data_IF_853173888778
#
_entry.id   IF_853173888778
#
_cell.length_a   1.000
_cell.length_b   1.000
_cell.length_c   1.000
_cell.angle_alpha   90.00
_cell.angle_beta   90.00
_cell.angle_gamma   90.00
#
_symmetry.space_group_name_H-M   'P 1'
#
loop_
_entity.id
_entity.type
_entity.pdbx_description
1 polymer ?
#
# COMPACT_ATOMS: atom_id res chain seq x y z
N UNK A 1 -16.26 16.38 -33.56
CA UNK A 1 -16.30 16.99 -31.89
C UNK A 1 -15.13 15.63 -31.94
N UNK A 2 -14.06 15.37 -31.96
CA UNK A 2 -12.77 14.24 -32.00
C UNK A 2 -12.42 14.18 -30.48
N UNK A 3 -13.22 13.13 -29.66
CA UNK A 3 -12.60 12.97 -28.28
C UNK A 3 -11.05 12.19 -28.48
N UNK A 4 -10.40 12.69 -28.46
CA UNK A 4 -9.40 11.83 -28.35
C UNK A 4 -8.50 11.73 -27.07
N UNK A 5 -8.88 11.69 -25.47
CA UNK A 5 -8.36 11.65 -24.78
C UNK A 5 -7.79 10.47 -24.09
N UNK A 6 -6.11 10.34 -24.39
CA UNK A 6 -5.75 9.38 -24.38
C UNK A 6 -6.32 8.54 -22.71
N UNK A 7 -6.62 7.50 -22.43
CA UNK A 7 -6.48 6.73 -21.12
C UNK A 7 -5.36 6.60 -20.55
N UNK A 8 -4.65 7.36 -19.40
CA UNK A 8 -3.56 6.63 -19.46
C UNK A 8 -2.94 5.49 -18.76
N UNK A 9 -1.83 5.06 -19.75
CA UNK A 9 -1.28 3.97 -20.22
C UNK A 9 -1.48 3.21 -18.93
N UNK A 10 -1.64 1.55 -19.04
CA UNK A 10 -1.75 1.04 -17.97
C UNK A 10 -0.27 1.16 -17.38
N UNK A 11 -0.28 1.33 -16.00
CA UNK A 11 1.28 1.16 -15.30
C UNK A 11 1.66 -0.14 -15.00
N UNK A 12 3.43 -0.37 -15.91
CA UNK A 12 4.04 -0.98 -15.93
C UNK A 12 3.73 -2.38 -14.87
N UNK A 13 3.07 -3.57 -14.29
CA UNK A 13 3.44 -4.57 -13.41
C UNK A 13 4.42 -4.07 -12.68
N UNK A 14 4.57 -4.62 -11.45
CA UNK A 14 6.35 -4.69 -10.41
C UNK A 14 6.27 -6.26 -10.52
N UNK A 15 7.78 -6.30 -10.43
CA UNK A 15 8.62 -7.61 -10.98
C UNK A 15 8.10 -8.58 -9.30
N UNK A 16 8.40 -9.78 -9.09
CA UNK A 16 7.74 -10.74 -8.22
C UNK A 16 8.90 -10.57 -7.34
N UNK A 17 9.85 -10.16 -7.57
CA UNK A 17 10.79 -9.84 -6.36
C UNK A 17 10.56 -8.55 -5.66
N UNK A 18 9.98 -7.39 -6.26
CA UNK A 18 9.70 -6.21 -5.39
C UNK A 18 8.22 -6.36 -4.82
N UNK A 19 7.55 -7.58 -5.41
CA UNK A 19 5.72 -7.82 -4.21
C UNK A 19 6.48 -8.26 -3.42
N UNK A 20 7.53 -9.41 -3.22
CA UNK A 20 8.24 -10.25 -2.26
C UNK A 20 8.59 -9.34 -1.30
N UNK A 21 9.67 -8.09 -1.86
CA UNK A 21 10.06 -7.15 -1.04
C UNK A 21 9.10 -6.23 0.05
N UNK A 22 7.97 -5.89 -0.81
CA UNK A 22 7.21 -5.27 -0.15
C UNK A 22 6.18 -6.28 0.92
N UNK A 23 5.86 -7.26 0.45
CA UNK A 23 4.91 -8.11 1.62
C UNK A 23 6.11 -8.63 2.94
N UNK A 24 7.11 -8.59 2.79
CA UNK A 24 8.20 -8.64 3.28
C UNK A 24 8.25 -7.98 4.60
N UNK A 25 8.36 -6.30 4.23
CA UNK A 25 8.29 -4.96 4.38
C UNK A 25 6.98 -4.94 5.27
N UNK A 26 5.93 -5.11 4.95
CA UNK A 26 4.42 -5.01 5.34
C UNK A 26 4.30 -5.89 6.66
N UNK A 27 4.26 -6.98 6.31
CA UNK A 27 4.80 -8.29 7.39
C UNK A 27 5.28 -7.74 8.67
N UNK A 28 6.57 -6.93 8.40
CA UNK A 28 7.17 -6.22 9.54
C UNK A 28 6.84 -5.22 10.14
N UNK A 29 6.32 -3.98 9.70
CA UNK A 29 5.30 -3.18 10.13
C UNK A 29 4.18 -3.93 10.87
N UNK A 30 3.63 -4.70 10.24
CA UNK A 30 2.07 -5.41 11.11
C UNK A 30 2.82 -5.64 12.55
N UNK A 31 3.78 -6.23 12.32
CA UNK A 31 4.29 -7.03 13.55
C UNK A 31 4.52 -6.56 14.75
N UNK A 32 5.53 -4.90 14.41
CA UNK A 32 6.25 -4.11 15.29
C UNK A 32 4.82 -3.42 15.52
N UNK A 33 3.82 -3.26 15.39
CA UNK A 33 2.33 -2.44 15.75
C UNK A 33 1.86 -3.34 16.68
N UNK A 34 1.70 -4.78 16.22
CA UNK A 34 1.28 -5.58 17.17
C UNK A 34 1.92 -5.86 18.37
N UNK A 35 3.06 -5.46 18.31
CA UNK A 35 4.19 -5.78 19.45
C UNK A 35 3.98 -4.74 20.64
N UNK A 36 3.76 -3.70 20.33
CA UNK A 36 3.38 -2.43 20.87
C UNK A 36 1.87 -2.31 21.31
N UNK A 37 1.17 -3.40 21.22
CA UNK A 37 -0.35 -3.21 21.19
C UNK A 37 -1.20 -2.86 20.64
N UNK A 38 -0.66 -2.34 19.30
CA UNK A 38 -1.29 -1.68 18.53
C UNK A 38 -1.65 -2.85 17.26
N UNK A 39 -3.43 -2.48 16.48
CA UNK A 39 -3.82 -3.29 15.42
C UNK A 39 -4.41 -1.94 14.85
N UNK A 40 -3.57 -2.84 13.27
CA UNK A 40 -3.48 -1.77 12.32
C UNK A 40 -5.31 -1.82 11.98
N UNK A 41 -5.37 -0.90 10.88
CA UNK A 41 -7.03 -0.34 10.58
C UNK A 41 -7.35 -1.34 9.38
N UNK A 42 -8.24 -1.49 8.55
CA UNK A 42 -8.99 -1.89 8.10
C UNK A 42 -8.97 -1.30 6.55
N UNK A 43 -8.16 -0.15 6.84
CA UNK A 43 -8.11 1.22 6.06
C UNK A 43 -6.37 0.65 5.87
N UNK A 44 -6.03 0.96 6.23
CA UNK A 44 -4.00 0.98 6.47
C UNK A 44 -3.68 -0.60 5.88
N UNK A 45 -4.73 -1.99 6.03
CA UNK A 45 -4.56 -2.96 5.21
C UNK A 45 -5.16 -3.19 3.90
N UNK A 46 -5.75 -2.34 3.33
CA UNK A 46 -6.33 -1.95 2.00
C UNK A 46 -5.48 -1.26 1.35
N UNK A 47 -4.65 -0.06 1.95
CA UNK A 47 -3.91 0.55 1.50
C UNK A 47 -2.13 -0.47 1.10
N UNK A 48 -2.15 -1.00 2.20
CA UNK A 48 -0.79 -1.77 2.03
C UNK A 48 -0.98 -3.12 1.03
N UNK A 49 -2.32 -3.81 0.76
CA UNK A 49 -2.41 -4.95 -0.11
C UNK A 49 -2.41 -4.31 -1.27
N UNK A 50 -3.04 -2.77 -1.85
CA UNK A 50 -2.60 -2.14 -3.02
C UNK A 50 -1.22 -2.18 -3.77
N UNK A 51 -0.26 -1.63 -2.15
CA UNK A 51 1.14 -1.70 -2.51
C UNK A 51 1.91 -2.70 -2.33
N UNK A 52 1.30 -4.06 -2.29
CA UNK A 52 1.94 -4.98 -2.43
C UNK A 52 1.78 -5.62 -4.00
N UNK A 53 0.07 -5.10 -4.41
CA UNK A 53 0.22 -5.60 -5.57
C UNK A 53 0.74 -4.76 -6.78
N UNK A 54 1.34 -3.12 -6.50
CA UNK A 54 1.71 -2.96 -7.10
C UNK A 54 0.99 -1.72 -7.66
N UNK A 55 0.01 -1.24 -7.35
CA UNK A 55 -1.17 -0.33 -7.55
C UNK A 55 -0.81 1.07 -7.20
N UNK A 56 0.50 1.00 -5.92
CA UNK A 56 0.67 2.14 -5.09
C UNK A 56 2.12 2.30 -5.99
N UNK A 57 2.61 3.64 -6.24
CA UNK A 57 4.15 3.66 -6.28
C UNK A 57 4.48 3.50 -4.06
N UNK A 58 5.90 4.39 -4.03
CA UNK A 58 5.82 4.02 -2.88
C UNK A 58 5.49 5.54 -2.10
N UNK A 59 5.84 6.65 -2.94
CA UNK A 59 5.27 8.34 -2.66
C UNK A 59 4.00 8.17 -2.55
N UNK A 60 2.98 7.16 -3.80
CA UNK A 60 1.42 7.32 -3.29
C UNK A 60 1.03 6.39 -1.80
N UNK A 61 1.86 5.28 -1.81
CA UNK A 61 1.80 4.63 -0.72
C UNK A 61 1.88 5.16 1.27
N UNK A 62 2.87 6.00 0.86
CA UNK A 62 3.31 6.56 2.29
C UNK A 62 2.52 7.76 2.34
N UNK A 63 2.01 8.87 1.51
CA UNK A 63 0.70 9.51 1.35
C UNK A 63 -0.18 8.69 1.90
N UNK A 64 -0.76 8.01 1.28
CA UNK A 64 -1.81 7.27 1.76
C UNK A 64 -1.80 6.79 3.35
N UNK A 65 -0.97 6.25 3.79
CA UNK A 65 -0.59 5.59 5.01
C UNK A 65 -0.54 7.28 5.96
N UNK A 66 -0.07 8.09 5.60
CA UNK A 66 -0.03 9.18 6.43
C UNK A 66 -0.95 10.53 6.53
N UNK A 67 -1.98 9.77 5.87
CA UNK A 67 -3.68 10.40 6.07
C UNK A 67 -4.53 9.90 6.56
N UNK A 68 -4.16 8.60 6.63
CA UNK A 68 -5.32 7.78 7.29
C UNK A 68 -4.84 7.53 9.05
N UNK A 69 -5.65 6.86 9.47
CA UNK A 69 -5.83 6.43 11.13
C UNK A 69 -4.61 5.36 10.75
N UNK A 70 -3.53 5.10 11.55
CA UNK A 70 -2.80 3.99 11.21
C UNK A 70 -3.55 2.37 12.19
N UNK A 71 -3.49 3.05 13.38
CA UNK A 71 -3.81 1.79 14.22
C UNK A 71 -4.38 2.68 15.57
N UNK A 72 -5.35 1.28 15.68
CA UNK A 72 -6.35 1.30 16.93
C UNK A 72 -5.86 0.57 18.51
N UNK A 73 -6.17 0.91 19.21
CA UNK A 73 -5.81 -0.13 20.26
C UNK A 73 -6.06 -1.54 20.91
N UNK A 74 -5.91 -2.31 20.93
CA UNK A 74 -6.08 -3.68 20.84
C UNK A 74 -6.81 -4.09 22.38
#
# INVERSE_FOLDING_TARGET
>A
MNANTPFPAPRPAISAAERARREKAVSFARGSVRYEGGILTDEIERINARFIAGELTTEEFVSAVGASDTARLG
#
